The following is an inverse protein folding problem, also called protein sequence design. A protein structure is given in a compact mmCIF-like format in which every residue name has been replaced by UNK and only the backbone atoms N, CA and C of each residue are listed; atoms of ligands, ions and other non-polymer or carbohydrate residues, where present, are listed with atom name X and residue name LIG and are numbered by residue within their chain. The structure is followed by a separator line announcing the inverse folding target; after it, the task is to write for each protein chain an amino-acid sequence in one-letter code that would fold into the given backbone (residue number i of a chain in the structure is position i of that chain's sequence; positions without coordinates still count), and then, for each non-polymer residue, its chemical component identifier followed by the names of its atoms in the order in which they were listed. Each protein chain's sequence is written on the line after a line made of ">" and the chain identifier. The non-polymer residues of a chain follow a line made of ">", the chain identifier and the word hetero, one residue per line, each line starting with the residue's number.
data_IF_163059702579
#
_entry.id   IF_163059702579
#
_cell.length_a   1.000
_cell.length_b   1.000
_cell.length_c   1.000
_cell.angle_alpha   90.00
_cell.angle_beta   90.00
_cell.angle_gamma   90.00
#
_symmetry.space_group_name_H-M   'P 1'
#
loop_
_entity.id
_entity.type
_entity.pdbx_description
1 polymer ?
#
# COMPACT_ATOMS: atom_id res chain seq x y z
N UNK A 1 4.21 -9.97 24.97
CA UNK A 1 5.57 -9.83 24.42
C UNK A 1 5.90 -8.84 23.42
N UNK A 2 5.85 -7.27 24.13
CA UNK A 2 6.01 -6.02 23.48
C UNK A 2 6.86 -5.90 21.60
N UNK A 3 6.16 -6.11 21.07
CA UNK A 3 7.21 -6.14 19.45
C UNK A 3 7.76 -4.52 19.66
N UNK A 4 8.90 -4.37 19.89
CA UNK A 4 9.50 -2.73 20.12
C UNK A 4 9.63 -2.38 18.47
N UNK A 5 9.18 -0.90 19.21
CA UNK A 5 9.50 0.37 18.26
C UNK A 5 11.10 0.13 17.50
N UNK A 6 11.24 -0.04 16.44
CA UNK A 6 12.78 0.51 16.18
C UNK A 6 12.31 1.53 14.80
N UNK A 7 12.67 3.20 15.05
CA UNK A 7 12.85 4.21 14.33
C UNK A 7 13.96 3.83 13.09
N UNK A 8 12.90 4.29 12.34
CA UNK A 8 14.12 4.51 11.08
C UNK A 8 14.15 3.86 9.98
N UNK A 9 13.20 2.58 9.56
CA UNK A 9 13.52 1.77 8.58
C UNK A 9 11.84 1.36 8.79
N UNK A 10 11.30 1.65 7.29
CA UNK A 10 9.42 0.68 7.25
C UNK A 10 9.93 -0.84 8.08
N UNK A 11 8.83 -1.01 8.63
CA UNK A 11 9.25 -2.52 8.88
C UNK A 11 8.96 -3.58 7.99
N UNK A 12 10.25 -3.93 7.79
CA UNK A 12 10.79 -4.33 6.84
C UNK A 12 9.60 -5.48 6.16
N UNK A 13 8.48 -5.94 5.00
CA UNK A 13 8.04 -6.84 4.38
C UNK A 13 7.10 -7.00 5.07
N UNK A 14 6.17 -5.97 6.14
CA UNK A 14 4.89 -5.96 6.63
C UNK A 14 3.57 -5.48 5.36
N UNK A 15 3.46 -6.17 4.10
CA UNK A 15 2.77 -5.64 3.32
C UNK A 15 1.21 -6.69 3.76
N UNK A 16 0.62 -5.76 4.89
CA UNK A 16 -0.66 -5.78 5.14
C UNK A 16 -1.83 -5.43 5.14
N UNK A 17 -1.72 -3.95 3.89
CA UNK A 17 -2.27 -3.04 3.25
C UNK A 17 -2.93 -3.55 1.90
N UNK A 18 -3.97 -4.16 1.19
CA UNK A 18 -4.16 -4.77 0.03
C UNK A 18 -5.25 -3.46 -0.59
N UNK A 19 -4.86 -3.29 -1.94
CA UNK A 19 -5.19 -1.92 -2.70
C UNK A 19 -5.41 -2.68 -3.95
N UNK A 20 -5.84 -2.09 -4.78
CA UNK A 20 -6.33 -1.52 -6.18
C UNK A 20 -5.75 -0.31 -6.78
N UNK A 21 -4.32 -0.87 -7.70
CA UNK A 21 -3.23 0.21 -8.30
C UNK A 21 -4.28 0.91 -8.88
N UNK A 22 -3.41 2.24 -8.53
CA UNK A 22 -3.81 3.48 -9.58
C UNK A 22 -3.72 3.96 -10.07
N UNK A 23 -3.40 4.57 -11.57
CA UNK A 23 -2.17 5.34 -12.08
C UNK A 23 -1.84 6.40 -11.69
N UNK A 24 -2.68 7.36 -10.59
CA UNK A 24 -2.01 8.35 -9.74
C UNK A 24 -0.27 8.06 -8.67
N UNK A 25 -1.63 6.46 -8.21
CA UNK A 25 -0.33 5.71 -7.16
C UNK A 25 0.70 5.26 -7.80
N UNK A 26 0.52 4.61 -9.01
CA UNK A 26 1.99 4.12 -10.10
C UNK A 26 2.92 5.29 -10.03
N UNK A 27 2.16 6.20 -10.29
CA UNK A 27 3.50 7.21 -10.70
C UNK A 27 3.90 7.90 -9.28
N UNK A 28 3.13 8.09 -8.62
CA UNK A 28 3.53 8.58 -7.35
C UNK A 28 4.64 7.61 -6.72
N UNK A 29 4.32 6.41 -6.62
CA UNK A 29 5.28 5.61 -5.73
C UNK A 29 6.76 5.23 -6.99
N UNK A 30 6.63 5.53 -8.23
CA UNK A 30 7.88 5.35 -8.43
C UNK A 30 8.58 6.59 -8.33
N UNK A 31 8.15 7.74 -8.29
CA UNK A 31 9.07 9.23 -8.17
C UNK A 31 9.52 8.81 -6.94
N UNK A 32 8.85 8.03 -5.56
CA UNK A 32 9.22 8.16 -4.71
C UNK A 32 10.48 7.02 -4.37
N UNK A 33 10.88 6.21 -5.45
CA UNK A 33 11.79 5.42 -5.72
C UNK A 33 11.55 4.08 -5.29
N UNK A 34 10.10 3.66 -5.28
CA UNK A 34 9.61 2.81 -5.13
C UNK A 34 8.45 2.22 -6.57
N UNK A 35 9.31 1.76 -7.57
CA UNK A 35 9.11 1.22 -8.90
C UNK A 35 8.44 -0.27 -8.77
N UNK A 36 6.50 0.00 -8.97
CA UNK A 36 5.95 -1.02 -8.97
C UNK A 36 5.70 -1.36 -10.64
N UNK A 37 5.55 -0.49 -11.52
CA UNK A 37 4.88 -0.35 -12.83
C UNK A 37 5.61 -0.98 -13.98
N UNK A 38 7.32 -1.19 -13.58
CA UNK A 38 8.28 -1.51 -14.17
C UNK A 38 8.56 -2.94 -14.24
N UNK A 39 8.26 -3.73 -15.27
CA UNK A 39 8.64 -5.06 -14.99
C UNK A 39 10.31 -5.64 -14.78
N UNK A 40 10.48 -6.10 -13.97
CA UNK A 40 11.75 -6.78 -13.83
C UNK A 40 12.20 -8.11 -13.62
N UNK A 41 12.27 -9.00 -14.79
CA UNK A 41 12.20 -10.26 -14.73
C UNK A 41 13.43 -10.85 -14.01
N UNK A 42 14.94 -9.66 -13.47
CA UNK A 42 15.31 -10.55 -12.67
C UNK A 42 14.63 -10.92 -11.02
N UNK A 43 13.47 -10.21 -10.95
CA UNK A 43 12.96 -10.34 -9.88
C UNK A 43 11.28 -11.91 -10.08
N UNK A 44 11.20 -11.86 -11.20
CA UNK A 44 10.10 -12.71 -11.86
C UNK A 44 9.04 -11.51 -11.64
N UNK A 45 8.53 -10.22 -10.97
CA UNK A 45 7.99 -8.95 -11.31
C UNK A 45 7.58 -8.88 -12.63
N UNK A 46 5.98 -8.75 -12.87
CA UNK A 46 5.22 -8.58 -14.05
C UNK A 46 5.08 -7.25 -14.20
N UNK A 47 5.02 -6.52 -13.10
CA UNK A 47 5.10 -4.66 -13.09
C UNK A 47 3.25 -4.81 -12.91
N UNK A 48 3.39 -3.82 -12.02
CA UNK A 48 1.66 -3.48 -11.68
C UNK A 48 1.28 -2.82 -12.80
N UNK A 49 -0.50 -2.39 -13.25
CA UNK A 49 -1.32 -2.12 -13.82
C UNK A 49 -2.41 -1.33 -13.37
N UNK A 50 -3.09 0.03 -13.45
CA UNK A 50 -3.83 0.46 -13.22
C UNK A 50 -5.30 -0.87 -12.77
N UNK A 51 -5.93 -1.21 -11.68
CA UNK A 51 -6.77 -2.21 -11.64
C UNK A 51 -6.36 -3.42 -10.88
N UNK A 52 -4.94 -3.18 -10.72
CA UNK A 52 -4.32 -4.54 -10.16
C UNK A 52 -4.52 -4.59 -8.59
N UNK A 53 -4.44 -5.61 -8.03
CA UNK A 53 -4.45 -5.53 -6.56
C UNK A 53 -3.48 -6.16 -6.01
N UNK A 54 -2.72 -5.24 -4.99
CA UNK A 54 -1.29 -5.65 -4.41
C UNK A 54 -1.53 -5.35 -3.10
N UNK A 55 -0.61 -5.87 -2.45
CA UNK A 55 -0.27 -5.67 -0.98
C UNK A 55 0.66 -4.69 -0.53
N UNK A 56 0.74 -3.81 -0.13
CA UNK A 56 1.68 -2.36 0.13
C UNK A 56 1.90 -2.72 1.85
N UNK A 57 3.15 -2.14 1.52
CA UNK A 57 3.58 -1.94 3.09
C UNK A 57 2.84 -0.45 3.34
N UNK A 58 2.60 -0.90 4.69
CA UNK A 58 1.71 0.22 5.67
C UNK A 58 2.16 1.77 5.50
N UNK A 59 3.58 1.81 5.51
CA UNK A 59 4.22 3.13 5.21
C UNK A 59 3.74 3.85 3.85
N UNK A 60 3.74 2.86 2.92
CA UNK A 60 3.82 3.25 1.72
C UNK A 60 2.41 3.65 0.82
N UNK A 61 1.69 3.12 1.50
CA UNK A 61 0.28 3.72 1.39
C UNK A 61 -0.11 4.70 2.57
N UNK A 62 0.00 4.78 3.18
CA UNK A 62 0.06 6.07 4.52
C UNK A 62 1.08 7.25 3.59
N UNK A 63 2.22 6.96 3.21
CA UNK A 63 2.82 8.05 2.28
C UNK A 63 1.98 8.64 1.00
N UNK A 64 1.06 7.65 0.31
CA UNK A 64 0.28 8.12 -0.73
C UNK A 64 -0.72 8.76 0.09
N UNK A 65 -1.02 8.26 1.16
CA UNK A 65 -2.61 9.25 1.76
C UNK A 65 -1.79 10.69 2.25
N UNK A 66 -0.75 10.67 2.75
CA UNK A 66 -0.21 12.17 2.95
C UNK A 66 0.02 12.87 1.65
N UNK A 67 0.09 12.52 0.58
CA UNK A 67 0.12 12.81 -0.62
C UNK A 67 -1.00 13.28 -1.43
N UNK A 68 -2.10 12.62 -0.71
CA UNK A 68 -3.48 12.74 -1.77
C UNK A 68 -3.56 11.61 -2.67
N UNK A 69 -2.92 10.82 -3.18
CA UNK A 69 -3.13 9.88 -4.04
C UNK A 69 -2.98 8.20 -3.67
N UNK A 70 -3.72 7.87 -2.19
CA UNK A 70 -3.62 6.59 -2.01
C UNK A 70 -4.11 5.78 -2.56
N UNK A 71 -4.04 4.50 -2.85
CA UNK A 71 -4.73 3.73 -3.91
C UNK A 71 -6.23 2.95 -3.09
N UNK A 72 -7.22 3.08 -3.67
CA UNK A 72 -8.31 2.45 -2.68
C UNK A 72 -7.96 0.80 -2.09
N UNK A 73 -8.51 0.87 -0.70
CA UNK A 73 -8.41 -0.17 -0.01
C UNK A 73 -8.89 -1.35 -0.30
N UNK A 74 -8.57 -2.73 -0.22
CA UNK A 74 -9.59 -3.86 -0.10
C UNK A 74 -10.02 -4.08 1.30
N UNK A 75 -10.80 -3.55 1.96
CA UNK A 75 -10.96 -3.91 3.28
C UNK A 75 -10.69 -5.40 3.70
N UNK A 76 -11.39 -6.01 2.65
CA UNK A 76 -11.73 -7.83 3.40
C UNK A 76 -10.09 -8.44 3.09
N UNK A 77 -9.63 -7.70 2.49
CA UNK A 77 -7.98 -8.20 2.19
C UNK A 77 -6.59 -7.46 2.72
N UNK A 78 -7.61 -6.73 3.55
CA UNK A 78 -6.51 -5.54 4.86
C UNK A 78 -6.32 -6.61 6.26
N UNK A 79 -5.09 -6.84 6.28
CA UNK A 79 -5.25 -7.52 7.90
C UNK A 79 -5.66 -6.23 9.17
N UNK A 80 -5.80 -6.73 10.07
CA UNK A 80 -6.43 -6.26 11.33
C UNK A 80 -4.99 -5.57 12.11
N UNK A 81 -4.00 -5.60 11.73
CA UNK A 81 -2.88 -5.07 12.64
C UNK A 81 -2.71 -3.59 12.12
N UNK A 82 -3.40 -3.11 10.98
CA UNK A 82 -3.18 -1.79 10.04
C UNK A 82 -3.77 -0.84 10.90
N UNK A 83 -5.07 -1.13 11.76
CA UNK A 83 -5.66 -0.49 12.77
C UNK A 83 -4.71 0.03 13.42
N UNK A 84 -3.96 -0.37 14.50
CA UNK A 84 -3.17 0.08 14.62
C UNK A 84 -2.05 1.00 14.90
N UNK A 85 -2.32 1.77 13.23
CA UNK A 85 -0.97 2.64 12.98
C UNK A 85 -2.17 3.70 12.23
N UNK A 86 -3.46 3.31 11.54
CA UNK A 86 -4.26 3.96 10.61
C UNK A 86 -5.49 3.29 10.90
N UNK A 87 -6.79 4.81 11.41
CA UNK A 87 -7.98 4.25 12.00
C UNK A 87 -8.38 3.44 10.89
N UNK A 88 -9.62 2.96 11.16
CA UNK A 88 -10.50 2.06 10.25
C UNK A 88 -11.46 2.86 9.34
N UNK A 89 -11.57 4.13 10.16
CA UNK A 89 -12.62 5.43 9.08
C UNK A 89 -11.91 6.11 7.93
N UNK A 90 -10.16 6.00 7.92
CA UNK A 90 -10.09 6.91 6.82
C UNK A 90 -9.57 5.27 5.82
N UNK A 91 -9.20 4.17 6.30
CA UNK A 91 -9.34 2.79 5.72
C UNK A 91 -10.87 2.79 4.98
N UNK A 92 -12.04 2.98 5.41
CA UNK A 92 -13.43 2.83 4.87
C UNK A 92 -13.47 4.19 3.55
N UNK A 93 -12.78 5.37 3.70
CA UNK A 93 -13.00 6.58 2.95
C UNK A 93 -12.37 5.71 1.78
N UNK A 94 -11.58 5.04 1.46
CA UNK A 94 -10.71 5.04 0.52
C UNK A 94 -11.09 3.79 0.40
N UNK A 95 -12.15 2.59 0.54
CA UNK A 95 -12.24 1.45 0.60
C UNK A 95 -12.75 1.23 -1.00
N UNK A 96 -12.31 0.15 -1.57
CA UNK A 96 -13.11 -0.18 -3.12
C UNK A 96 -14.90 -0.55 -2.94
N UNK A 97 -15.40 0.90 -3.32
CA UNK A 97 -16.67 0.48 -3.32
C UNK A 97 -17.30 -0.96 -4.35
N UNK A 98 -16.86 -2.07 -3.73
CA UNK A 98 -17.93 -3.07 -4.32
C UNK A 98 -19.05 -2.61 -4.25
N UNK A 99 -19.74 -2.20 -5.06
CA UNK A 99 -21.18 -2.38 -5.73
C UNK A 99 -22.16 -3.58 -6.37
#
# INVERSE_FOLDING_TARGET
>A
MPWHKRHGECQVGVHIVCAEMTEEFLSFTKQRGNDLSTPSPVYNFPGLKPGDQWCLCLSRWKEALDAGVAPPVILSATHEAALDYIPLEVFKEHAVMNG
#
